data_IF_220477225791
#
_entry.id   IF_220477225791
#
_cell.length_a   1.000
_cell.length_b   1.000
_cell.length_c   1.000
_cell.angle_alpha   90.00
_cell.angle_beta   90.00
_cell.angle_gamma   90.00
#
_symmetry.space_group_name_H-M   'P 1'
#
loop_
_entity.id
_entity.type
_entity.pdbx_description
1 polymer ?
#
# COMPACT_ATOMS: atom_id res chain seq x y z
N UNK A 1 -29.35 29.18 7.24
CA UNK A 1 -27.85 29.40 7.50
C UNK A 1 -27.21 28.23 6.16
N UNK A 2 -27.33 28.85 5.35
CA UNK A 2 -26.10 27.64 4.45
C UNK A 2 -24.94 28.23 4.78
N UNK A 3 -24.14 27.63 5.23
CA UNK A 3 -22.62 28.14 5.28
C UNK A 3 -22.37 28.05 4.19
N UNK A 4 -21.35 29.33 3.22
CA UNK A 4 -20.75 29.28 2.16
C UNK A 4 -19.84 28.30 2.15
N UNK A 5 -19.53 27.23 1.20
CA UNK A 5 -18.26 25.95 1.16
C UNK A 5 -17.30 26.85 0.45
N UNK A 6 -16.12 27.23 1.71
CA UNK A 6 -15.42 28.00 1.60
C UNK A 6 -14.41 26.74 0.42
N UNK A 7 -13.89 27.12 -0.60
CA UNK A 7 -12.79 26.77 -1.17
C UNK A 7 -11.28 26.35 -0.12
N UNK A 8 -10.66 25.20 -0.90
CA UNK A 8 -9.66 24.84 -0.51
C UNK A 8 -8.74 26.08 -0.34
N UNK A 9 -8.70 26.61 -1.53
CA UNK A 9 -7.64 28.07 -1.44
C UNK A 9 -8.33 28.84 -0.54
N UNK A 10 -8.81 29.57 0.12
CA UNK A 10 -9.14 30.39 0.90
C UNK A 10 -9.05 29.82 2.21
N UNK A 11 -9.43 28.71 2.74
CA UNK A 11 -8.81 27.91 4.16
C UNK A 11 -7.08 28.08 4.38
N UNK A 12 -6.31 28.15 3.02
CA UNK A 12 -5.14 27.40 3.02
C UNK A 12 -4.59 29.16 3.29
N UNK A 13 -5.06 30.11 2.43
CA UNK A 13 -4.56 31.95 3.18
C UNK A 13 -5.16 31.77 4.56
N UNK A 14 -5.94 31.53 4.93
CA UNK A 14 -6.14 31.74 6.52
C UNK A 14 -5.27 30.80 6.94
N UNK A 15 -4.31 29.98 6.63
CA UNK A 15 -3.24 29.65 7.51
C UNK A 15 -1.54 30.33 7.86
N UNK A 16 -2.20 31.91 6.82
CA UNK A 16 -0.74 32.98 7.12
C UNK A 16 -1.27 33.73 8.44
N UNK A 17 -2.89 33.57 8.79
CA UNK A 17 -2.73 34.53 10.04
C UNK A 17 -1.98 34.52 11.23
N UNK A 18 -2.09 35.80 11.64
CA UNK A 18 -1.60 35.84 12.58
C UNK A 18 -2.44 35.33 14.26
N UNK A 19 -3.64 35.40 13.81
CA UNK A 19 -4.84 34.28 14.91
C UNK A 19 -4.32 33.23 14.60
N UNK A 20 -3.86 32.50 15.91
CA UNK A 20 -4.12 31.20 16.12
C UNK A 20 -5.17 30.16 16.01
N UNK A 21 -6.75 31.24 16.19
CA UNK A 21 -7.70 30.90 16.41
C UNK A 21 -8.15 30.42 14.91
N UNK A 22 -8.44 30.90 14.03
CA UNK A 22 -8.58 31.12 13.17
C UNK A 22 -7.63 30.46 12.23
N UNK A 23 -6.11 30.46 12.19
CA UNK A 23 -5.13 28.99 11.66
C UNK A 23 -5.90 27.51 12.27
N UNK A 24 -6.13 27.52 13.23
CA UNK A 24 -6.76 26.30 13.80
C UNK A 24 -8.06 26.01 13.40
N UNK A 25 -9.06 26.36 13.05
CA UNK A 25 -9.97 26.50 12.71
C UNK A 25 -10.09 26.45 10.84
N UNK A 26 -8.85 27.52 10.02
CA UNK A 26 -8.62 26.75 9.12
C UNK A 26 -8.37 25.16 8.82
N UNK A 27 -7.47 24.77 10.18
CA UNK A 27 -6.84 23.58 9.51
C UNK A 27 -8.16 22.09 9.65
N UNK A 28 -9.16 22.16 10.81
CA UNK A 28 -10.22 21.54 10.64
C UNK A 28 -10.89 21.53 9.68
N UNK A 29 -10.98 23.21 9.33
CA UNK A 29 -11.71 22.60 7.72
C UNK A 29 -11.16 22.30 6.75
N UNK A 30 -9.95 22.18 6.44
CA UNK A 30 -8.86 21.76 5.53
C UNK A 30 -9.19 20.01 5.87
N UNK A 31 -9.24 19.37 6.71
CA UNK A 31 -9.25 18.49 7.34
C UNK A 31 -10.65 17.31 6.94
N UNK A 32 -11.79 18.49 6.43
CA UNK A 32 -13.00 18.09 6.28
C UNK A 32 -12.99 18.09 5.18
N UNK A 33 -12.32 19.20 4.29
CA UNK A 33 -12.66 19.13 2.52
C UNK A 33 -12.06 18.28 2.37
N UNK A 34 -11.01 18.22 2.44
CA UNK A 34 -9.89 17.06 2.19
C UNK A 34 -10.86 15.28 2.12
N UNK A 35 -11.03 15.19 3.36
CA UNK A 35 -11.89 14.40 3.38
C UNK A 35 -13.27 13.46 2.58
N UNK A 36 -14.12 14.86 2.32
CA UNK A 36 -15.05 14.56 1.46
C UNK A 36 -14.83 15.09 -0.02
N UNK A 37 -13.39 15.38 -0.62
CA UNK A 37 -12.65 15.34 -1.60
C UNK A 37 -12.66 13.53 -2.13
N UNK A 38 -13.25 13.92 -3.59
CA UNK A 38 -13.15 12.51 -4.28
C UNK A 38 -11.82 13.02 -5.60
N UNK A 39 -10.52 12.39 -4.61
CA UNK A 39 -9.25 12.43 -4.67
C UNK A 39 -8.78 12.48 -5.65
N UNK A 40 -9.94 10.93 -6.50
CA UNK A 40 -9.16 10.09 -7.51
C UNK A 40 -9.45 11.50 -8.80
N UNK A 41 -10.40 12.59 -8.94
CA UNK A 41 -10.93 13.44 -9.75
C UNK A 41 -9.37 14.81 -9.12
N UNK A 42 -8.44 14.72 -7.93
CA UNK A 42 -7.51 15.98 -7.99
C UNK A 42 -6.54 15.99 -8.41
N UNK A 43 -5.91 16.96 -8.34
CA UNK A 43 -4.35 17.25 -9.04
C UNK A 43 -3.56 17.25 -7.90
N UNK A 44 -2.07 16.58 -8.15
CA UNK A 44 -1.26 16.97 -7.19
C UNK A 44 -0.62 18.64 -6.97
N UNK A 45 -1.01 19.24 -7.92
CA UNK A 45 -0.74 20.54 -7.87
C UNK A 45 -1.05 21.17 -7.04
N UNK A 46 -2.81 20.71 -6.91
CA UNK A 46 -3.48 21.78 -6.10
C UNK A 46 -3.33 21.93 -4.22
N UNK A 47 -2.62 20.71 -4.12
CA UNK A 47 -2.17 20.73 -2.70
C UNK A 47 -0.89 21.46 -2.26
N UNK A 48 0.21 22.17 -3.30
CA UNK A 48 1.32 22.54 -3.46
C UNK A 48 1.35 24.23 -2.68
N UNK A 49 0.20 24.51 -2.54
CA UNK A 49 0.24 25.75 -1.44
C UNK A 49 -0.10 25.15 -0.15
N UNK A 50 -0.96 23.93 -0.09
CA UNK A 50 -1.34 23.47 1.05
C UNK A 50 -0.02 23.18 1.89
N UNK A 51 0.41 22.41 1.43
CA UNK A 51 2.05 21.68 1.90
C UNK A 51 2.95 22.85 2.23
N UNK A 52 2.96 23.73 1.66
CA UNK A 52 4.00 24.95 1.77
C UNK A 52 3.62 25.79 3.05
N UNK A 53 2.26 25.84 3.74
CA UNK A 53 1.88 26.20 4.30
C UNK A 53 1.89 25.42 5.68
N UNK A 54 1.51 24.17 5.75
CA UNK A 54 1.75 23.17 6.49
C UNK A 54 3.37 23.05 7.42
N UNK A 55 4.67 23.08 6.15
CA UNK A 55 5.84 23.34 6.51
C UNK A 55 5.99 24.40 7.08
N UNK A 56 5.57 25.82 6.92
CA UNK A 56 5.65 26.94 7.45
C UNK A 56 5.36 26.55 9.04
N UNK A 57 3.74 26.42 9.31
CA UNK A 57 3.62 26.05 10.20
C UNK A 57 4.44 24.97 11.06
N UNK A 58 4.81 24.07 10.86
CA UNK A 58 5.33 23.03 11.46
C UNK A 58 6.72 23.43 11.90
N UNK A 59 7.38 24.19 11.11
CA UNK A 59 8.79 24.64 11.37
C UNK A 59 8.84 25.81 12.50
N UNK A 60 7.84 27.06 12.22
CA UNK A 60 7.72 27.98 13.09
C UNK A 60 7.23 28.10 13.91
N UNK A 61 6.27 27.77 14.26
CA UNK A 61 5.34 27.56 15.36
C UNK A 61 5.32 25.92 16.39
N UNK A 62 5.49 26.17 17.46
CA UNK A 62 5.65 24.68 18.58
C UNK A 62 4.20 24.99 18.97
N UNK A 63 3.13 24.89 18.74
CA UNK A 63 1.65 24.38 19.69
C UNK A 63 1.11 23.10 19.48
N UNK A 64 1.04 22.48 20.06
CA UNK A 64 0.76 20.73 20.11
C UNK A 64 -0.26 20.96 19.58
N UNK A 65 -1.49 21.61 19.63
CA UNK A 65 -2.71 21.41 18.83
C UNK A 65 -2.82 22.07 17.43
N UNK A 66 -1.69 22.90 17.04
CA UNK A 66 -1.80 23.25 15.51
C UNK A 66 -1.18 21.69 14.79
N UNK A 67 0.12 21.55 15.44
CA UNK A 67 0.76 20.18 15.26
C UNK A 67 0.21 18.86 14.91
N UNK A 68 -1.12 18.63 15.79
CA UNK A 68 -1.87 17.89 16.00
C UNK A 68 -2.70 17.77 14.98
N UNK A 69 -3.36 18.62 14.85
CA UNK A 69 -4.51 18.96 12.93
C UNK A 69 -3.59 18.72 11.76
N UNK A 70 -2.09 19.72 12.01
CA UNK A 70 -1.52 19.20 10.88
C UNK A 70 -1.10 17.73 10.72
N UNK A 71 -0.80 16.93 11.70
CA UNK A 71 -0.71 15.41 11.78
C UNK A 71 -1.87 14.94 11.16
N UNK A 72 -3.07 15.15 11.57
CA UNK A 72 -4.20 14.23 10.96
C UNK A 72 -4.50 14.66 9.42
N UNK A 73 -3.80 15.67 8.72
CA UNK A 73 -4.09 16.58 7.69
C UNK A 73 -2.76 15.43 7.04
N UNK A 74 -2.07 15.75 7.33
CA UNK A 74 -0.44 14.99 6.38
C UNK A 74 -1.31 13.38 6.52
N UNK A 75 -1.30 12.74 7.77
CA UNK A 75 -2.31 11.20 7.96
C UNK A 75 -3.12 11.13 6.77
N UNK A 76 -4.28 11.51 6.68
CA UNK A 76 -5.53 11.88 5.82
C UNK A 76 -4.92 11.59 4.14
N UNK A 77 -4.09 12.68 3.89
CA UNK A 77 -3.44 12.81 3.04
C UNK A 77 -2.79 11.54 2.11
N UNK A 78 -1.67 11.13 3.04
CA UNK A 78 -0.88 9.55 2.70
C UNK A 78 -1.90 8.65 2.54
N UNK A 79 -3.13 8.59 3.07
CA UNK A 79 -4.50 7.24 2.59
C UNK A 79 -5.14 7.84 1.24
N UNK A 80 -5.40 9.00 1.22
CA UNK A 80 -6.03 9.33 0.10
C UNK A 80 -4.95 9.24 -1.34
N UNK A 81 -3.83 9.63 -1.05
CA UNK A 81 -2.83 9.78 -2.30
C UNK A 81 -2.93 7.75 -3.33
N UNK A 82 -3.65 6.86 -2.49
CA UNK A 82 -3.72 5.64 -2.98
C UNK A 82 -4.52 5.75 -3.72
N UNK A 83 -5.94 6.41 -3.54
CA UNK A 83 -6.78 7.20 -4.43
C UNK A 83 -6.31 7.86 -5.50
N UNK A 84 -5.39 8.54 -5.61
CA UNK A 84 -4.94 8.57 -6.67
C UNK A 84 -4.83 8.11 -8.06
N UNK A 85 -4.64 8.77 -9.40
CA UNK A 85 -3.97 7.86 -10.42
C UNK A 85 -2.74 8.34 -10.30
N UNK A 86 -2.00 6.92 -10.96
CA UNK A 86 -0.63 7.08 -10.66
C UNK A 86 0.08 7.61 -11.08
N UNK A 87 -0.28 8.52 -12.08
CA UNK A 87 0.50 9.89 -12.12
C UNK A 87 0.45 10.92 -11.40
N UNK A 88 -0.83 11.09 -11.00
CA UNK A 88 -1.07 11.98 -10.03
C UNK A 88 -0.41 11.66 -8.36
N UNK A 89 -0.33 10.74 -8.35
CA UNK A 89 0.21 10.17 -7.11
C UNK A 89 1.70 10.75 -6.92
N UNK A 90 2.41 10.00 -7.76
CA UNK A 90 3.74 10.47 -7.90
C UNK A 90 4.03 12.14 -8.11
N UNK A 91 3.65 12.63 -8.64
CA UNK A 91 3.40 14.21 -8.58
C UNK A 91 3.35 14.62 -7.55
N UNK A 92 2.15 14.27 -6.66
CA UNK A 92 2.10 14.46 -5.36
C UNK A 92 3.48 14.31 -4.22
N UNK A 93 3.77 13.16 -4.64
CA UNK A 93 4.89 12.63 -3.56
C UNK A 93 6.44 13.62 -4.09
N UNK A 94 6.42 13.46 -5.45
CA UNK A 94 7.36 14.54 -6.03
C UNK A 94 7.31 16.00 -5.35
N UNK A 95 6.26 16.71 -5.44
CA UNK A 95 5.64 17.84 -4.18
C UNK A 95 6.25 17.85 -3.22
N UNK A 96 5.65 16.59 -2.73
CA UNK A 96 5.49 16.24 -0.80
C UNK A 96 7.25 16.67 -0.93
N UNK A 97 8.42 15.87 -1.06
CA UNK A 97 9.33 15.22 -1.04
C UNK A 97 10.49 16.87 -0.91
N UNK A 98 10.01 17.72 -2.44
CA UNK A 98 10.63 19.36 -2.76
C UNK A 98 10.02 20.18 -1.52
N UNK A 99 9.47 20.27 -0.72
CA UNK A 99 8.74 21.29 0.59
C UNK A 99 9.57 21.11 1.89
N UNK A 100 10.27 19.54 1.96
CA UNK A 100 11.09 19.18 2.94
C UNK A 100 10.24 19.09 3.96
N UNK A 101 8.33 18.86 3.86
CA UNK A 101 7.90 18.43 5.10
C UNK A 101 7.92 17.28 5.78
N UNK A 102 8.62 16.36 4.80
CA UNK A 102 8.80 14.48 5.20
C UNK A 102 10.18 15.15 6.32
N UNK A 103 11.31 15.82 6.36
CA UNK A 103 12.63 16.36 7.37
C UNK A 103 12.04 16.46 8.51
N UNK A 104 10.77 17.81 8.27
CA UNK A 104 10.01 17.81 9.24
C UNK A 104 9.28 16.85 10.74
N UNK A 105 8.59 15.97 9.73
CA UNK A 105 8.21 14.89 10.00
C UNK A 105 9.08 14.43 11.06
N UNK A 106 10.36 13.61 10.62
CA UNK A 106 10.82 12.79 10.97
C UNK A 106 11.49 13.34 12.16
N UNK A 107 11.93 14.84 12.58
CA UNK A 107 11.95 15.70 13.75
C UNK A 107 11.30 15.93 14.76
N UNK A 108 10.25 15.88 14.37
CA UNK A 108 8.97 15.69 15.16
C UNK A 108 8.77 14.75 15.77
N UNK A 109 8.96 13.56 15.38
CA UNK A 109 8.49 12.64 15.63
C UNK A 109 9.71 12.09 16.95
N UNK A 110 10.80 12.30 16.29
CA UNK A 110 11.97 12.35 17.78
C UNK A 110 11.40 13.22 18.61
N UNK A 111 11.32 14.47 18.71
CA UNK A 111 11.07 15.25 20.57
C UNK A 111 10.52 14.49 20.67
N UNK A 112 11.31 13.92 22.13
CA UNK A 112 10.41 13.61 23.45
C UNK A 112 8.94 14.75 23.63
N UNK A 113 8.96 15.61 23.82
CA UNK A 113 7.55 16.58 24.08
C UNK A 113 6.45 16.73 23.45
N UNK A 114 6.35 15.87 22.16
CA UNK A 114 5.45 15.80 21.15
C UNK A 114 4.89 14.46 21.55
N UNK A 115 3.33 14.49 21.68
CA UNK A 115 2.73 13.75 22.06
C UNK A 115 2.73 12.28 21.61
N UNK A 116 2.45 11.02 21.84
CA UNK A 116 2.68 9.35 21.33
C UNK A 116 1.16 9.68 20.68
N UNK A 117 0.28 10.07 20.56
CA UNK A 117 -0.52 10.08 19.50
C UNK A 117 -0.11 10.68 18.13
N UNK A 118 -0.04 12.33 18.40
CA UNK A 118 0.68 12.70 17.47
C UNK A 118 1.96 12.13 16.71
N UNK A 119 3.04 11.70 17.19
CA UNK A 119 4.18 10.68 16.51
C UNK A 119 3.24 9.23 15.95
N UNK A 120 2.60 9.27 16.54
CA UNK A 120 1.82 7.56 15.58
C UNK A 120 1.31 8.04 14.30
N UNK A 121 1.13 8.86 14.61
CA UNK A 121 -0.08 9.84 12.77
C UNK A 121 1.61 10.52 12.02
N UNK A 122 2.38 10.48 13.10
CA UNK A 122 3.54 10.88 11.80
C UNK A 122 4.54 10.34 11.82
N UNK A 123 4.27 8.74 12.52
CA UNK A 123 5.20 7.69 12.22
C UNK A 123 4.41 6.82 11.05
N UNK A 124 3.00 6.76 10.91
CA UNK A 124 2.38 6.06 9.72
C UNK A 124 2.20 7.03 8.69
N UNK A 125 2.36 8.80 8.58
CA UNK A 125 2.67 9.40 7.07
C UNK A 125 3.95 8.90 6.85
N UNK A 126 4.90 9.19 7.53
CA UNK A 126 6.56 8.92 7.16
C UNK A 126 6.66 7.18 6.87
N UNK A 127 5.86 6.67 7.28
CA UNK A 127 5.59 5.16 6.60
C UNK A 127 5.13 5.30 5.13
N UNK A 128 3.98 5.47 5.64
CA UNK A 128 2.83 5.76 4.29
C UNK A 128 3.10 6.27 2.79
N UNK A 129 4.07 7.30 3.35
CA UNK A 129 4.62 8.25 1.97
C UNK A 129 6.37 7.71 1.66
N UNK A 130 6.06 6.29 2.25
CA UNK A 130 8.05 5.95 1.64
C UNK A 130 9.40 7.14 1.90
N UNK A 131 8.90 8.13 2.80
CA UNK A 131 10.24 8.94 3.40
C UNK A 131 11.37 8.40 3.85
N UNK A 132 11.31 7.32 4.28
CA UNK A 132 12.63 6.35 4.53
C UNK A 132 13.59 6.42 2.88
N UNK A 133 14.43 6.25 2.53
CA UNK A 133 15.29 6.44 1.64
C UNK A 133 15.86 4.71 1.44
N UNK A 134 16.43 5.02 2.86
CA UNK A 134 17.60 3.88 2.99
C UNK A 134 17.60 3.54 4.55
N UNK A 135 18.72 2.50 5.28
CA UNK A 135 18.82 2.54 6.31
C UNK A 135 19.54 3.05 7.79
N UNK A 136 20.29 3.77 6.81
CA UNK A 136 21.19 4.84 7.31
C UNK A 136 20.28 5.95 7.72
N UNK A 137 19.38 6.26 7.41
CA UNK A 137 18.46 7.33 7.53
C UNK A 137 17.92 7.32 9.06
N UNK A 138 18.38 8.58 9.82
CA UNK A 138 18.39 8.40 11.11
C UNK A 138 17.20 8.43 11.88
N UNK A 139 16.00 8.27 10.86
CA UNK A 139 14.54 7.84 11.66
C UNK A 139 14.17 6.49 11.51
N UNK A 140 14.82 5.35 10.70
CA UNK A 140 14.42 4.52 10.31
C UNK A 140 14.43 3.55 11.69
N UNK A 141 15.43 3.06 12.33
CA UNK A 141 15.78 2.48 13.35
C UNK A 141 14.36 2.77 14.45
N UNK A 142 14.54 4.56 14.98
CA UNK A 142 13.30 4.83 15.92
C UNK A 142 11.58 4.12 15.31
N UNK A 143 11.41 4.15 14.09
CA UNK A 143 9.78 3.95 13.26
C UNK A 143 9.98 2.32 13.32
N UNK A 144 11.22 1.96 13.12
CA UNK A 144 11.31 0.23 13.42
C UNK A 144 10.42 -0.29 14.57
N UNK A 145 11.43 0.41 15.47
CA UNK A 145 11.17 0.08 16.87
C UNK A 145 10.25 0.00 17.51
N UNK A 146 9.41 1.22 16.83
CA UNK A 146 8.00 1.56 17.45
C UNK A 146 6.87 0.82 16.52
N UNK A 147 6.99 0.26 15.51
CA UNK A 147 6.29 -0.48 14.90
C UNK A 147 6.33 -1.67 15.44
N UNK A 148 7.92 -2.58 15.97
CA UNK A 148 7.39 -3.74 16.65
C UNK A 148 6.96 -3.23 17.91
N UNK A 149 6.95 -2.45 18.96
CA UNK A 149 6.14 -2.50 20.16
C UNK A 149 4.75 -2.49 20.08
N UNK A 150 4.67 -1.51 18.56
CA UNK A 150 3.14 -1.39 18.10
C UNK A 150 2.40 -3.18 18.34
N UNK A 151 2.97 -3.51 17.32
CA UNK A 151 3.09 -5.15 16.63
C UNK A 151 2.84 -5.96 17.86
N UNK A 152 3.90 -6.06 19.20
CA UNK A 152 3.58 -6.42 19.87
C UNK A 152 2.15 -6.27 21.27
N UNK A 153 2.04 -5.01 20.95
CA UNK A 153 0.60 -4.24 21.89
C UNK A 153 -0.68 -5.09 21.53
N UNK A 154 -0.24 -4.96 19.70
CA UNK A 154 -1.79 -5.69 19.12
C UNK A 154 -1.67 -7.42 19.28
N UNK A 155 -0.64 -7.93 19.14
CA UNK A 155 -0.65 -9.34 19.68
C UNK A 155 -1.16 -9.84 20.71
N UNK A 156 -0.70 -9.25 21.90
CA UNK A 156 -0.91 -9.29 22.74
C UNK A 156 -2.63 -9.06 23.22
N UNK A 157 -3.44 -7.77 22.59
CA UNK A 157 -4.85 -8.02 22.65
C UNK A 157 -5.42 -8.81 21.97
N UNK A 158 -4.86 -9.34 20.92
CA UNK A 158 -5.39 -10.42 19.62
C UNK A 158 -5.45 -11.91 20.59
N UNK A 159 -4.34 -11.59 21.55
CA UNK A 159 -4.40 -13.06 22.34
C UNK A 159 -5.46 -13.42 23.15
N UNK A 160 -6.05 -12.03 23.82
CA UNK A 160 -7.26 -11.50 24.95
C UNK A 160 -8.54 -11.73 24.16
N UNK A 161 -8.87 -11.55 22.76
CA UNK A 161 -9.68 -11.20 21.91
C UNK A 161 -9.27 -11.75 20.52
N UNK A 162 -9.83 -12.67 20.17
CA UNK A 162 -9.97 -13.13 18.71
C UNK A 162 -10.11 -12.29 18.16
N UNK A 163 -9.77 -11.86 16.28
CA UNK A 163 -9.58 -10.48 15.42
C UNK A 163 -11.58 -10.79 15.09
N UNK A 164 -11.62 -9.93 14.91
CA UNK A 164 -13.49 -9.70 14.62
C UNK A 164 -13.19 -8.54 13.54
N UNK A 165 -13.54 -8.89 12.40
CA UNK A 165 -13.55 -7.44 11.28
C UNK A 165 -14.79 -6.28 11.59
N UNK A 166 -15.15 -6.78 12.28
CA UNK A 166 -16.84 -5.89 12.86
C UNK A 166 -16.15 -4.85 13.86
N UNK A 167 -15.04 -5.41 14.68
CA UNK A 167 -14.92 -4.49 15.96
C UNK A 167 -13.08 -3.52 15.09
N UNK A 168 -13.04 -3.78 14.14
CA UNK A 168 -12.13 -3.13 13.25
C UNK A 168 -13.06 -1.43 13.52
N UNK A 169 -11.89 -0.71 13.79
CA UNK A 169 -12.27 1.04 14.06
C UNK A 169 -12.37 1.35 12.78
N UNK A 170 -13.67 2.02 12.63
CA UNK A 170 -14.36 2.56 10.91
C UNK A 170 -13.05 3.42 10.74
N UNK A 171 -12.76 3.45 9.65
CA UNK A 171 -11.28 4.40 9.19
C UNK A 171 -11.03 5.81 9.36
N UNK A 172 -11.62 6.10 10.04
CA UNK A 172 -11.78 7.88 10.23
C UNK A 172 -10.83 8.43 11.28
N UNK A 173 -10.06 7.65 11.93
CA UNK A 173 -8.70 8.27 12.83
C UNK A 173 -7.63 7.56 12.51
N UNK A 174 -6.31 7.58 11.51
CA UNK A 174 -5.88 6.64 10.77
C UNK A 174 -5.17 6.92 11.98
N UNK A 175 -3.75 5.61 11.40
CA UNK A 175 -2.20 5.86 12.48
C UNK A 175 -2.60 4.15 12.64
N UNK A 176 -1.32 3.90 13.40
CA UNK A 176 -1.25 2.17 13.93
C UNK A 176 -1.94 1.63 15.14
N UNK A 177 -3.26 1.58 14.65
CA UNK A 177 -4.69 0.68 15.51
C UNK A 177 -4.96 -0.32 14.94
N UNK A 178 -5.02 -0.65 14.14
CA UNK A 178 -4.81 -2.52 13.61
C UNK A 178 -3.81 -2.81 13.30
N UNK A 179 -3.63 -4.45 13.36
CA UNK A 179 -2.19 -5.21 12.84
C UNK A 179 -2.20 -5.22 11.34
N UNK A 180 -3.77 -4.94 10.39
CA UNK A 180 -3.23 -4.62 8.70
C UNK A 180 -2.12 -2.92 9.37
N UNK A 181 -2.56 -2.54 9.84
CA UNK A 181 -2.04 -1.16 9.23
C UNK A 181 -0.19 -1.22 9.14
N UNK A 182 -0.09 -1.80 10.70
CA UNK A 182 1.11 -1.91 11.38
C UNK A 182 1.61 -2.76 10.31
N UNK A 183 1.49 -3.73 9.88
CA UNK A 183 2.03 -5.13 9.33
C UNK A 183 2.19 -4.04 7.74
N UNK A 184 1.15 -3.10 7.30
CA UNK A 184 1.58 -2.77 6.11
C UNK A 184 2.84 -1.76 6.17
N UNK A 185 3.00 -1.13 7.08
CA UNK A 185 3.80 -0.22 7.50
C UNK A 185 5.39 -0.59 7.54
N UNK A 186 5.36 -2.05 7.98
CA UNK A 186 6.62 -2.84 8.09
C UNK A 186 7.16 -3.19 6.19
N UNK A 187 5.77 -3.69 5.93
CA UNK A 187 5.94 -4.08 4.83
C UNK A 187 6.30 -3.12 3.62
N UNK A 188 6.42 -2.15 4.00
CA UNK A 188 6.78 -1.01 3.15
C UNK A 188 8.21 -1.07 3.36
N UNK A 189 8.95 -1.37 3.71
CA UNK A 189 10.55 -1.44 3.71
C UNK A 189 11.04 -2.65 3.18
N UNK A 190 10.07 -3.82 3.07
CA UNK A 190 10.38 -5.23 2.01
C UNK A 190 10.84 -4.69 0.43
N UNK A 191 10.09 -3.42 0.12
CA UNK A 191 10.19 -2.83 -1.42
C UNK A 191 11.31 -2.07 -1.40
N UNK A 192 12.33 -1.78 -0.10
CA UNK A 192 13.51 -0.73 -0.46
C UNK A 192 14.40 -1.08 -0.77
N UNK A 193 15.49 -0.85 -0.48
CA UNK A 193 17.04 -1.15 -1.00
C UNK A 193 17.46 -2.44 0.08
N UNK A 194 18.44 -3.23 -0.57
CA UNK A 194 18.99 -4.29 0.29
C UNK A 194 19.44 -4.08 1.63
N UNK A 195 19.73 -3.08 2.42
CA UNK A 195 19.81 -2.81 3.62
C UNK A 195 18.51 -3.03 4.35
N UNK A 196 17.57 -1.87 3.89
CA UNK A 196 16.06 -1.94 4.44
C UNK A 196 16.21 -3.49 4.87
N UNK A 197 15.74 -4.28 3.71
CA UNK A 197 15.51 -5.21 3.43
C UNK A 197 15.79 -6.38 5.18
N UNK A 198 16.69 -5.82 4.81
CA UNK A 198 17.74 -6.98 5.36
C UNK A 198 18.03 -6.54 6.66
N UNK A 199 17.62 -5.12 7.11
CA UNK A 199 16.94 -5.13 8.74
C UNK A 199 15.65 -5.22 8.73
N UNK A 200 14.63 -5.29 8.09
CA UNK A 200 13.13 -5.89 8.15
C UNK A 200 13.43 -7.68 8.91
N UNK A 201 14.10 -8.37 7.87
CA UNK A 201 14.43 -9.83 7.95
C UNK A 201 14.93 -9.81 9.59
N UNK A 202 16.77 -9.37 10.08
CA UNK A 202 17.10 -8.85 11.43
C UNK A 202 16.24 -9.54 12.12
N UNK A 203 14.80 -8.58 12.29
CA UNK A 203 13.74 -8.11 13.66
C UNK A 203 12.68 -9.00 13.24
N UNK A 204 13.10 -10.07 12.36
CA UNK A 204 12.47 -11.12 12.26
C UNK A 204 11.32 -11.05 11.31
N UNK A 205 11.16 -10.14 10.37
CA UNK A 205 10.30 -10.07 9.17
C UNK A 205 9.52 -11.09 8.43
N UNK A 206 10.11 -12.16 8.58
CA UNK A 206 10.16 -13.34 7.84
C UNK A 206 9.05 -13.88 8.54
N UNK A 207 9.12 -14.30 10.11
CA UNK A 207 8.54 -14.82 11.18
C UNK A 207 7.37 -14.16 11.00
N UNK A 208 7.52 -12.75 11.37
CA UNK A 208 6.38 -11.90 11.64
C UNK A 208 5.17 -12.31 10.51
N UNK A 209 5.73 -12.60 8.89
CA UNK A 209 5.11 -12.56 7.85
C UNK A 209 4.36 -14.36 7.95
N UNK A 210 5.19 -15.03 8.10
CA UNK A 210 4.50 -16.34 8.45
C UNK A 210 3.45 -16.58 9.38
N UNK A 211 3.65 -15.74 10.62
CA UNK A 211 2.57 -16.06 11.70
C UNK A 211 0.84 -15.98 11.09
N UNK A 212 0.91 -14.77 10.04
CA UNK A 212 0.02 -13.76 9.51
C UNK A 212 -0.40 -14.81 8.32
N UNK A 213 0.22 -15.58 7.71
CA UNK A 213 -0.32 -16.24 6.58
C UNK A 213 -1.66 -17.10 6.55
N UNK A 214 -1.93 -17.10 7.48
CA UNK A 214 -3.31 -18.04 7.60
C UNK A 214 -4.41 -17.50 8.33
N UNK A 215 -4.07 -15.80 8.43
CA UNK A 215 -5.25 -14.73 9.49
C UNK A 215 -6.73 -14.81 8.49
N UNK A 216 -7.60 -14.44 9.18
CA UNK A 216 -8.68 -14.40 8.60
C UNK A 216 -8.97 -13.47 7.69
N UNK A 217 -8.14 -12.42 7.75
CA UNK A 217 -8.36 -11.01 6.97
C UNK A 217 -7.57 -11.44 5.86
N UNK A 218 -7.72 -11.79 4.81
CA UNK A 218 -7.66 -11.76 3.63
C UNK A 218 -6.21 -10.63 2.81
N UNK A 219 -6.75 -9.25 3.15
CA UNK A 219 -5.68 -8.18 2.90
C UNK A 219 -4.52 -8.03 4.32
N UNK A 220 -4.59 -8.80 5.84
CA UNK A 220 -3.50 -9.22 6.18
C UNK A 220 -2.65 -10.37 5.98
N UNK A 221 -3.33 -11.37 5.36
CA UNK A 221 -2.89 -12.41 4.66
C UNK A 221 -1.64 -11.73 3.67
N UNK A 222 -2.50 -11.02 2.55
CA UNK A 222 -1.64 -10.46 1.34
C UNK A 222 -0.21 -9.59 2.44
N UNK A 223 -0.37 -8.99 3.23
CA UNK A 223 0.75 -7.88 3.73
C UNK A 223 1.57 -8.81 4.36
N UNK A 224 1.26 -10.53 4.87
CA UNK A 224 2.42 -11.19 5.84
C UNK A 224 2.59 -11.70 4.63
N UNK A 225 2.03 -12.26 3.29
CA UNK A 225 3.17 -12.75 2.20
C UNK A 225 4.12 -12.36 2.03
N UNK A 226 3.72 -11.07 1.73
CA UNK A 226 4.69 -9.90 1.57
C UNK A 226 6.11 -9.93 2.29
N UNK A 227 6.26 -9.95 3.81
CA UNK A 227 6.91 -9.80 4.36
C UNK A 227 7.88 -11.47 4.39
N UNK A 228 7.20 -12.59 4.65
CA UNK A 228 7.24 -13.82 4.63
C UNK A 228 7.95 -13.92 3.05
N UNK A 229 8.04 -13.09 1.73
CA UNK A 229 8.55 -13.46 0.51
C UNK A 229 9.78 -12.99 0.88
N UNK A 230 10.52 -12.47 2.03
CA UNK A 230 11.97 -12.11 2.15
C UNK A 230 12.67 -13.35 2.42
N UNK A 231 11.54 -14.38 2.37
CA UNK A 231 12.44 -15.60 2.99
C UNK A 231 12.50 -16.59 1.41
N UNK A 232 12.72 -15.72 0.01
CA UNK A 232 12.67 -15.94 -0.84
C UNK A 232 13.93 -15.19 -1.80
N UNK A 233 14.26 -14.05 -0.59
CA UNK A 233 15.44 -13.39 -1.44
C UNK A 233 16.78 -14.00 -1.40
N UNK A 234 17.47 -13.95 -2.37
CA UNK A 234 18.50 -15.37 -2.48
C UNK A 234 19.56 -14.47 -1.25
N UNK A 235 20.09 -13.52 -0.70
CA UNK A 235 20.94 -13.25 0.20
C UNK A 235 20.41 -13.16 1.63
N UNK A 236 19.01 -12.75 1.59
CA UNK A 236 18.21 -12.48 2.70
C UNK A 236 17.76 -13.96 3.65
N UNK A 237 16.95 -13.96 2.59
CA UNK A 237 16.31 -15.93 2.78
C UNK A 237 17.00 -17.00 3.49
N UNK A 238 18.55 -17.03 3.04
CA UNK A 238 19.17 -17.94 2.93
C UNK A 238 19.36 -19.05 4.20
N UNK A 239 19.60 -18.04 5.40
CA UNK A 239 19.53 -18.61 6.97
C UNK A 239 18.56 -19.16 7.23
N UNK A 240 16.98 -18.51 6.80
CA UNK A 240 15.90 -19.08 6.99
C UNK A 240 15.52 -20.67 6.44
N UNK A 241 15.63 -20.33 4.79
CA UNK A 241 15.71 -21.41 4.30
C UNK A 241 16.58 -23.16 4.47
N UNK A 242 18.07 -22.78 5.12
CA UNK A 242 18.46 -24.02 5.71
C UNK A 242 18.36 -23.79 7.30
N UNK A 243 17.64 -23.25 8.02
CA UNK A 243 17.24 -23.87 9.12
C UNK A 243 15.70 -24.52 9.16
N UNK A 244 14.58 -24.22 7.97
CA UNK A 244 13.89 -24.70 8.27
C UNK A 244 13.36 -25.48 6.95
N UNK A 245 12.23 -26.61 6.73
CA UNK A 245 12.05 -27.41 5.73
C UNK A 245 11.13 -26.01 4.80
N UNK A 246 11.67 -25.50 4.55
CA UNK A 246 11.29 -24.01 3.08
C UNK A 246 9.87 -24.67 2.62
N UNK A 247 9.99 -26.18 1.98
CA UNK A 247 9.05 -26.83 0.95
C UNK A 247 7.64 -26.89 1.96
N UNK A 248 7.80 -27.58 2.83
CA UNK A 248 7.01 -28.05 4.24
C UNK A 248 6.13 -26.75 4.46
N UNK A 249 6.98 -25.83 4.68
CA UNK A 249 5.94 -24.30 4.99
C UNK A 249 5.24 -23.63 3.93
N UNK A 250 5.69 -23.39 2.69
CA UNK A 250 4.79 -23.02 1.61
C UNK A 250 3.78 -23.82 1.38
N UNK A 251 3.88 -25.69 1.62
CA UNK A 251 3.08 -26.22 1.33
C UNK A 251 1.83 -25.64 2.32
N UNK A 252 2.06 -25.59 3.99
CA UNK A 252 1.46 -25.70 4.76
C UNK A 252 0.29 -23.78 4.49
N UNK A 253 1.16 -23.13 4.29
CA UNK A 253 0.17 -21.70 4.20
C UNK A 253 0.09 -21.22 2.99
N UNK A 254 0.36 -21.91 1.41
CA UNK A 254 -0.07 -21.30 0.79
C UNK A 254 -0.36 -22.44 0.22
N UNK A 255 -2.05 -22.57 0.04
CA UNK A 255 -3.25 -23.97 -0.31
C UNK A 255 -2.57 -24.49 -2.04
N UNK A 256 -2.60 -26.03 -2.06
CA UNK A 256 -2.18 -26.04 -3.43
C UNK A 256 -3.20 -25.93 -4.38
N UNK A 257 -2.41 -24.65 -5.60
CA UNK A 257 -3.94 -24.45 -6.58
C UNK A 257 -4.37 -25.50 -7.25
N UNK A 258 -5.67 -25.38 -6.85
CA UNK A 258 -6.81 -26.00 -7.56
C UNK A 258 -7.08 -26.05 -8.78
N UNK A 259 -6.67 -26.86 -9.79
CA UNK A 259 -6.71 -26.63 -10.97
C UNK A 259 -8.22 -27.16 -11.36
N UNK A 260 -9.06 -26.28 -11.67
CA UNK A 260 -10.37 -26.49 -12.38
C UNK A 260 -10.29 -26.58 -13.82
N UNK A 261 -10.05 -27.67 -14.38
CA UNK A 261 -10.26 -27.69 -15.78
C UNK A 261 -11.39 -27.92 -15.83
N UNK A 262 -11.86 -26.22 -16.76
CA UNK A 262 -13.38 -25.86 -16.76
C UNK A 262 -13.58 -26.81 -18.35
N UNK A 263 -14.41 -27.95 -18.63
CA UNK A 263 -15.15 -28.25 -20.07
C UNK A 263 -15.35 -27.22 -20.69
N UNK A 264 -14.91 -27.67 -22.04
CA UNK A 264 -15.76 -26.73 -23.48
C UNK A 264 -16.77 -26.29 -23.11
N UNK A 265 -18.02 -27.06 -23.11
CA UNK A 265 -19.51 -27.33 -22.76
C UNK A 265 -19.92 -25.95 -21.36
N UNK A 266 -19.12 -25.71 -20.52
CA UNK A 266 -19.14 -24.90 -19.55
C UNK A 266 -18.26 -23.19 -19.77
N UNK A 267 -17.88 -23.25 -21.28
CA UNK A 267 -17.30 -21.99 -21.64
C UNK A 267 -17.64 -20.74 -21.38
N UNK A 268 -19.92 -20.75 -21.64
CA UNK A 268 -20.35 -19.56 -21.30
C UNK A 268 -20.66 -19.34 -19.97
N UNK A 269 -20.08 -20.40 -18.51
CA UNK A 269 -19.85 -19.65 -17.53
C UNK A 269 -18.98 -19.03 -17.18
N UNK A 270 -17.98 -19.25 -17.63
CA UNK A 270 -16.83 -18.03 -18.16
C UNK A 270 -16.35 -17.58 -18.92
N UNK A 271 -17.63 -16.47 -18.99
CA UNK A 271 -17.68 -15.64 -19.70
C UNK A 271 -16.79 -14.10 -18.85
N UNK A 272 -16.03 -13.56 -19.53
CA UNK A 272 -15.76 -11.90 -18.42
C UNK A 272 -16.82 -11.42 -18.03
N UNK A 273 -17.90 -11.73 -18.03
CA UNK A 273 -19.52 -11.23 -17.58
C UNK A 273 -19.73 -12.27 -16.24
N UNK A 274 -19.58 -13.29 -16.28
CA UNK A 274 -20.08 -13.90 -14.82
C UNK A 274 -19.06 -14.76 -14.44
N UNK A 275 -18.98 -14.20 -13.19
CA UNK A 275 -17.96 -14.12 -11.39
C UNK A 275 -17.98 -15.86 -11.58
N UNK A 276 -16.90 -16.07 -11.20
CA UNK A 276 -16.34 -17.74 -10.87
C UNK A 276 -15.53 -17.10 -9.53
N UNK A 277 -16.21 -17.51 -8.46
CA UNK A 277 -15.17 -16.89 -6.84
C UNK A 277 -13.92 -18.32 -6.80
N UNK A 278 -13.14 -17.40 -6.82
CA UNK A 278 -11.56 -18.25 -6.38
C UNK A 278 -10.70 -18.20 -7.79
N UNK A 279 -11.63 -18.20 -9.10
CA UNK A 279 -10.77 -18.91 -10.65
C UNK A 279 -9.38 -17.68 -10.55
N UNK A 280 -8.38 -18.13 -10.57
CA UNK A 280 -7.03 -17.42 -10.72
C UNK A 280 -6.56 -17.51 -11.93
N UNK A 281 -6.56 -18.25 -12.69
CA UNK A 281 -6.15 -18.90 -14.07
C UNK A 281 -7.18 -20.46 -14.53
N UNK A 282 -7.56 -19.75 -15.57
CA UNK A 282 -8.32 -21.05 -16.19
C UNK A 282 -8.20 -21.62 -17.45
N UNK A 283 -7.12 -22.89 -17.68
CA UNK A 283 -6.80 -23.03 -18.83
C UNK A 283 -8.06 -23.94 -19.44
N UNK A 284 -8.22 -22.91 -20.49
CA UNK A 284 -9.63 -23.73 -21.45
C UNK A 284 -8.56 -24.72 -22.36
N UNK A 285 -9.61 -26.29 -22.23
CA UNK A 285 -8.64 -27.33 -22.79
C UNK A 285 -9.01 -27.06 -23.98
N UNK A 286 -8.12 -27.31 -24.70
CA UNK A 286 -7.71 -27.10 -26.67
C UNK A 286 -7.54 -25.73 -27.16
N UNK A 287 -7.15 -24.79 -26.23
CA UNK A 287 -6.06 -24.07 -26.36
C UNK A 287 -4.27 -24.30 -26.41
N UNK A 288 -4.00 -24.33 -27.50
CA UNK A 288 -2.51 -25.25 -27.49
C UNK A 288 -1.70 -24.57 -26.65
N UNK A 289 -1.88 -23.66 -25.30
CA UNK A 289 -0.77 -23.15 -24.81
C UNK A 289 0.85 -23.95 -24.52
N UNK A 290 0.20 -25.25 -24.12
CA UNK A 290 1.00 -26.43 -23.65
C UNK A 290 2.50 -26.90 -24.40
N UNK A 291 2.70 -26.67 -25.45
CA UNK A 291 3.40 -27.12 -26.21
C UNK A 291 4.96 -26.29 -26.73
N UNK A 292 4.57 -24.83 -26.13
CA UNK A 292 5.34 -23.59 -26.68
C UNK A 292 6.60 -23.15 -26.37
N UNK A 293 7.66 -24.31 -25.63
CA UNK A 293 8.57 -23.95 -25.05
C UNK A 293 9.87 -24.33 -25.50
N UNK A 294 9.53 -25.15 -26.29
CA UNK A 294 11.04 -26.48 -26.95
C UNK A 294 11.48 -26.21 -28.50
N UNK A 295 11.01 -25.19 -29.42
CA UNK A 295 11.61 -24.68 -30.52
C UNK A 295 11.81 -23.40 -31.13
N UNK A 296 12.90 -23.09 -31.70
CA UNK A 296 13.40 -21.64 -32.28
C UNK A 296 12.43 -21.25 -33.30
N UNK A 297 12.26 -21.71 -34.21
CA UNK A 297 10.67 -21.65 -35.07
C UNK A 297 9.68 -21.38 -34.92
N UNK A 298 9.28 -21.87 -33.36
CA UNK A 298 8.41 -20.93 -32.29
C UNK A 298 8.49 -19.56 -32.10
N UNK A 299 9.67 -19.20 -32.15
CA UNK A 299 10.01 -17.80 -31.48
C UNK A 299 9.56 -16.42 -32.61
N UNK A 300 10.00 -17.53 -33.93
CA UNK A 300 9.91 -16.64 -35.24
C UNK A 300 8.97 -16.47 -35.52
N UNK A 301 7.26 -17.19 -35.27
CA UNK A 301 6.08 -16.98 -35.49
C UNK A 301 5.33 -15.88 -34.55
N UNK A 302 5.84 -16.44 -33.08
CA UNK A 302 5.47 -15.30 -32.17
C UNK A 302 6.05 -13.85 -32.26
N UNK A 303 6.89 -13.67 -32.63
CA UNK A 303 7.59 -12.19 -33.20
C UNK A 303 6.74 -11.48 -34.31
N UNK A 304 6.33 -12.94 -35.40
CA UNK A 304 5.11 -12.28 -36.61
C UNK A 304 3.95 -12.01 -35.97
N UNK A 305 3.24 -12.70 -34.79
CA UNK A 305 2.31 -12.81 -34.25
C UNK A 305 1.87 -11.39 -33.45
N UNK A 306 2.98 -10.86 -32.88
CA UNK A 306 2.89 -9.46 -32.05
C UNK A 306 2.95 -8.33 -33.25
N UNK A 307 3.53 -8.62 -34.17
CA UNK A 307 3.86 -7.38 -35.39
C UNK A 307 2.79 -7.30 -35.79
N UNK A 308 1.62 -8.72 -36.46
CA UNK A 308 0.37 -8.49 -36.56
C UNK A 308 -0.82 -7.77 -35.54
N UNK A 309 -0.70 -7.85 -34.43
CA UNK A 309 -1.27 -7.47 -33.50
C UNK A 309 -1.29 -6.11 -33.16
N UNK A 310 0.35 -5.51 -33.41
CA UNK A 310 0.18 -4.01 -33.77
C UNK A 310 -0.45 -3.13 -34.73
N UNK A 311 -0.81 -4.05 -35.92
CA UNK A 311 -1.70 -3.49 -37.27
C UNK A 311 -2.91 -3.44 -37.04
N UNK A 312 -3.64 -4.28 -35.58
CA UNK A 312 -5.38 -4.17 -35.92
C UNK A 312 -5.38 -3.38 -34.07
N UNK A 313 -5.59 -2.21 -34.45
CA UNK A 313 -6.15 -1.39 -33.04
C UNK A 313 -7.24 -0.78 -33.72
N UNK A 314 -8.37 -0.99 -33.76
CA UNK A 314 -9.80 -0.64 -33.49
C UNK A 314 -10.02 -1.65 -32.78
N UNK A 315 -11.39 -1.60 -31.29
CA UNK A 315 -12.61 -2.22 -31.06
C UNK A 315 -12.95 -2.91 -29.46
N UNK A 316 -11.63 -3.15 -29.42
CA UNK A 316 -11.12 -4.30 -28.03
C UNK A 316 -11.33 -3.80 -26.96
N UNK A 317 -11.25 -2.50 -26.99
CA UNK A 317 -11.16 -2.22 -25.88
C UNK A 317 -11.76 -1.94 -24.47
N UNK A 318 -13.36 -2.50 -24.39
CA UNK A 318 -14.03 -2.47 -23.55
C UNK A 318 -13.91 -3.99 -22.52
N UNK A 319 -13.44 -4.85 -23.15
CA UNK A 319 -13.81 -5.89 -22.27
C UNK A 319 -12.40 -6.28 -21.26
N UNK A 320 -11.18 -5.55 -21.82
CA UNK A 320 -10.24 -5.77 -20.67
C UNK A 320 -10.52 -4.51 -19.32
N UNK A 321 -11.22 -3.70 -19.60
CA UNK A 321 -11.07 -2.22 -18.98
C UNK A 321 -11.89 -2.99 -18.11
N UNK A 322 -13.29 -3.61 -18.27
CA UNK A 322 -14.54 -4.22 -17.04
C UNK A 322 -13.72 -5.78 -16.45
N UNK A 323 -12.81 -6.16 -16.98
CA UNK A 323 -11.86 -7.20 -15.82
C UNK A 323 -11.35 -6.19 -15.03
N UNK A 324 -10.41 -5.63 -15.36
CA UNK A 324 -9.63 -4.62 -14.60
C UNK A 324 -10.10 -4.05 -13.79
N UNK A 325 -11.27 -3.35 -14.03
CA UNK A 325 -12.13 -3.14 -12.85
C UNK A 325 -12.86 -3.55 -12.06
N UNK A 326 -12.97 -5.05 -12.18
CA UNK A 326 -13.80 -5.68 -11.47
C UNK A 326 -12.35 -6.29 -10.36
N UNK A 327 -11.30 -6.74 -10.62
CA UNK A 327 -10.30 -6.92 -9.64
C UNK A 327 -10.25 -5.64 -9.05
N UNK A 328 -10.19 -4.48 -9.37
CA UNK A 328 -10.06 -3.21 -8.81
C UNK A 328 -11.69 -3.48 -7.61
N UNK A 329 -12.60 -3.46 -8.05
CA UNK A 329 -14.25 -3.17 -7.15
C UNK A 329 -13.91 -4.51 -5.95
N UNK A 330 -13.19 -6.02 -6.62
CA UNK A 330 -12.81 -6.97 -5.43
C UNK A 330 -11.90 -6.21 -4.19
N UNK A 331 -10.83 -5.96 -4.91
CA UNK A 331 -9.92 -4.81 -3.73
C UNK A 331 -10.09 -3.67 -2.94
N UNK A 332 -11.16 -3.21 -3.70
CA UNK A 332 -11.99 -2.24 -2.61
C UNK A 332 -12.59 -2.78 -1.94
N UNK A 333 -13.81 -3.85 -1.96
CA UNK A 333 -14.31 -3.91 -1.26
C UNK A 333 -13.93 -4.44 0.22
N UNK A 334 -12.31 -5.26 -0.15
CA UNK A 334 -10.96 -5.08 1.12
C UNK A 334 -10.20 -4.17 1.43
N UNK A 335 -10.55 -3.45 0.75
CA UNK A 335 -9.55 -2.42 1.22
C UNK A 335 -7.86 -3.00 0.52
N UNK A 336 -7.93 -3.46 0.11
CA UNK A 336 -6.37 -4.61 -0.65
C UNK A 336 -5.79 -3.29 -2.06
N UNK A 337 -6.80 -2.74 -2.39
CA UNK A 337 -6.38 -1.69 -3.39
C UNK A 337 -5.42 -0.85 -2.51
N UNK A 338 -5.55 0.10 -2.13
CA UNK A 338 -4.83 1.08 -1.36
C UNK A 338 -3.44 0.32 -0.71
N UNK A 339 -3.62 -0.55 -0.17
CA UNK A 339 -2.53 -1.46 0.53
C UNK A 339 -1.72 -2.13 -0.70
N UNK A 340 -2.14 -2.96 -2.01
CA UNK A 340 -1.51 -3.08 -2.98
C UNK A 340 -0.96 -1.76 -3.78
N UNK A 341 -1.43 -0.59 -3.51
CA UNK A 341 -0.93 0.79 -4.53
C UNK A 341 0.33 0.98 -3.77
N UNK A 342 0.13 1.09 -2.39
CA UNK A 342 0.78 1.35 -1.43
C UNK A 342 2.42 0.81 -1.50
N UNK A 343 2.13 -0.53 -1.72
CA UNK A 343 3.25 -1.48 -2.11
C UNK A 343 3.74 -0.91 -3.48
N UNK A 344 3.08 -0.86 -4.62
CA UNK A 344 4.23 -0.37 -5.83
C UNK A 344 4.54 0.80 -6.11
N UNK A 345 3.71 1.61 -5.47
CA UNK A 345 4.86 3.16 -5.15
C UNK A 345 6.00 3.19 -4.84
N UNK A 346 6.61 2.11 -4.37
CA UNK A 346 8.00 2.36 -3.63
C UNK A 346 9.05 1.71 -4.88
N UNK A 347 8.78 1.23 -6.03
CA UNK A 347 9.47 0.55 -6.24
C UNK A 347 10.46 1.29 -7.63
N UNK A 348 11.48 1.65 -7.48
CA UNK A 348 12.43 2.00 -8.68
C UNK A 348 12.15 0.95 -9.72
N UNK A 349 12.07 0.90 -11.09
CA UNK A 349 12.19 -0.01 -12.31
C UNK A 349 12.72 -1.41 -12.46
N UNK A 350 13.49 -1.91 -11.61
CA UNK A 350 14.27 -2.90 -11.38
C UNK A 350 14.40 -3.99 -10.48
N UNK A 351 12.64 -4.23 -10.25
CA UNK A 351 12.76 -5.25 -9.31
C UNK A 351 11.17 -6.10 -10.07
N UNK A 352 11.32 -6.87 -10.89
CA UNK A 352 10.84 -8.20 -12.25
C UNK A 352 10.33 -9.07 -11.30
N UNK A 353 11.28 -9.31 -10.59
CA UNK A 353 11.45 -10.85 -10.16
C UNK A 353 10.40 -11.12 -8.50
N UNK A 354 10.30 -9.85 -7.66
CA UNK A 354 9.30 -10.00 -6.83
C UNK A 354 8.14 -9.83 -7.18
N UNK A 355 7.78 -8.91 -8.14
CA UNK A 355 6.63 -8.36 -8.90
C UNK A 355 5.85 -9.65 -9.18
N UNK A 356 6.70 -10.62 -10.00
CA UNK A 356 6.06 -11.94 -10.44
C UNK A 356 5.70 -12.85 -9.10
N UNK A 357 6.43 -12.91 -8.07
CA UNK A 357 6.00 -13.84 -6.95
C UNK A 357 4.74 -13.01 -6.22
N UNK A 358 4.87 -11.88 -6.49
CA UNK A 358 3.87 -10.89 -5.51
C UNK A 358 2.22 -11.12 -6.49
N UNK A 359 2.67 -10.94 -7.97
CA UNK A 359 1.49 -11.70 -8.50
C UNK A 359 1.12 -13.08 -8.68
N UNK A 360 1.74 -14.22 -8.29
CA UNK A 360 1.38 -15.18 -7.97
C UNK A 360 1.05 -15.18 -6.64
N UNK A 361 1.13 -15.14 -5.44
CA UNK A 361 1.10 -14.73 -4.07
C UNK A 361 -0.44 -14.39 -3.66
N UNK A 362 -0.57 -13.04 -4.83
CA UNK A 362 -2.05 -12.44 -4.31
C UNK A 362 -3.19 -13.23 -5.82
N UNK A 363 -2.24 -13.85 -6.88
CA UNK A 363 -3.53 -14.66 -7.49
C UNK A 363 -3.36 -16.00 -7.49
N UNK A 364 -3.21 -16.15 -6.13
CA UNK A 364 -3.39 -17.74 -5.57
C UNK A 364 -3.90 -17.33 -4.48
N UNK A 365 -4.89 -16.42 -3.62
CA UNK A 365 -5.35 -16.68 -2.55
C UNK A 365 -6.36 -15.80 -2.61
N UNK A 366 -6.90 -15.77 -3.58
CA UNK A 366 -8.33 -15.21 -3.83
C UNK A 366 -9.27 -16.20 -4.83
#
# INVERSE_FOLDING_TARGET
MQANATSLPSLVADLSSVDETVRLKALYNILDEIGTAKIECCRASQFSSLLAQLYLLMRDFFKVEELEQIAEILELLSTKITVMTDEEANKFIYIFKAKQIGYLMKIKFLDPSIPKSVKESLAYSISAFGLIDDYYDFIFNPILKFLMEKLKIMEELLNKQPYKKELDPKRSKYGFRTLATILNALCIFTFGNYGLKSQIASHGGIEIGMRYMNHQSNKIRVIAATLFGLSSDKSIGIDFRTKNNFIDLLNKYIPQPHHIKVSSTHSHLISPRVRMKNLHSGLISGFGLLNTFRSEENQIRIQKTFTLMQQEKQDENEDAYFAQKRVIEDLEQEGLIETVQSMFFSTDERQTRTQSLFKTIIFQNY
#
